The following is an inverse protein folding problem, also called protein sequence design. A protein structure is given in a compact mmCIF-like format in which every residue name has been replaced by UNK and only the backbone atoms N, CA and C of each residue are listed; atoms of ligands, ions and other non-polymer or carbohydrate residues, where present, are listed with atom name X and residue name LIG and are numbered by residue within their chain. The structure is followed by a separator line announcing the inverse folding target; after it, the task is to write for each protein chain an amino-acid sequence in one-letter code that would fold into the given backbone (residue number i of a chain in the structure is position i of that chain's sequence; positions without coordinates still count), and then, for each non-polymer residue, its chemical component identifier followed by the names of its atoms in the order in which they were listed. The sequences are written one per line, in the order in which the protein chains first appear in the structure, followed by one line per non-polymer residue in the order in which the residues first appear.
data_IF_266698146830
#
_entry.id   IF_266698146830
#
_cell.length_a   1.000
_cell.length_b   1.000
_cell.length_c   1.000
_cell.angle_alpha   90.00
_cell.angle_beta   90.00
_cell.angle_gamma   90.00
#
_symmetry.space_group_name_H-M   'P 1'
#
loop_
_entity.id
_entity.type
_entity.pdbx_description
1 polymer ?
#
# COMPACT_ATOMS: atom_id res chain seq x y z
N UNK A 1 -68.98 21.30 49.18
CA UNK A 1 -68.22 20.86 49.15
C UNK A 1 -67.66 21.18 47.65
N UNK A 2 -65.69 21.18 47.33
CA UNK A 2 -65.49 21.67 46.22
C UNK A 2 -63.99 20.97 46.08
N UNK A 3 -63.85 19.66 45.44
CA UNK A 3 -62.93 18.79 45.54
C UNK A 3 -61.42 19.38 44.60
N UNK A 4 -59.96 19.75 45.30
CA UNK A 4 -59.10 20.48 44.49
C UNK A 4 -58.11 19.33 44.08
N UNK A 5 -57.66 18.98 42.54
CA UNK A 5 -57.08 17.84 42.30
C UNK A 5 -55.62 18.42 42.03
N UNK A 6 -55.04 17.53 42.74
CA UNK A 6 -53.52 18.06 42.66
C UNK A 6 -52.85 17.29 41.46
N UNK A 7 -52.43 17.64 40.24
CA UNK A 7 -51.69 16.67 39.07
C UNK A 7 -49.97 17.39 39.54
N UNK A 8 -49.65 15.95 39.74
CA UNK A 8 -48.14 15.94 39.97
C UNK A 8 -47.44 15.77 38.45
N UNK A 9 -46.72 17.11 38.48
CA UNK A 9 -45.98 16.69 36.91
C UNK A 9 -44.51 15.38 37.25
N UNK A 10 -44.12 14.51 37.01
CA UNK A 10 -43.39 14.22 37.02
C UNK A 10 -42.06 14.44 36.16
N UNK A 11 -41.31 14.85 36.36
CA UNK A 11 -40.06 15.76 35.26
C UNK A 11 -38.83 14.60 35.11
N UNK A 12 -39.20 14.08 34.09
CA UNK A 12 -38.19 13.10 33.40
C UNK A 12 -36.78 13.54 33.15
N UNK A 13 -35.64 13.37 33.83
CA UNK A 13 -34.40 14.02 33.65
C UNK A 13 -33.72 12.81 33.40
N UNK A 14 -33.50 13.11 31.57
CA UNK A 14 -33.04 12.09 30.56
C UNK A 14 -31.56 12.31 30.98
N UNK A 15 -30.53 11.67 31.79
CA UNK A 15 -28.86 11.54 32.06
C UNK A 15 -28.60 10.82 30.77
N UNK A 16 -28.13 11.94 29.95
CA UNK A 16 -27.09 11.42 28.89
C UNK A 16 -26.00 11.46 29.39
N UNK A 17 -25.57 10.10 29.41
CA UNK A 17 -24.42 9.24 29.23
C UNK A 17 -23.39 9.77 28.20
N UNK A 18 -22.09 10.38 28.76
CA UNK A 18 -21.08 11.51 27.95
C UNK A 18 -21.20 10.16 27.08
N UNK A 19 -20.78 10.11 25.86
CA UNK A 19 -20.34 9.31 24.83
C UNK A 19 -18.91 8.91 25.48
N UNK A 20 -18.21 7.62 26.08
CA UNK A 20 -17.47 6.68 25.64
C UNK A 20 -16.43 7.42 24.34
N UNK A 21 -15.79 8.06 24.13
CA UNK A 21 -14.88 8.38 23.20
C UNK A 21 -13.88 7.14 23.64
N UNK A 22 -13.47 6.18 22.63
CA UNK A 22 -13.07 5.21 22.88
C UNK A 22 -11.35 5.60 23.17
N UNK A 23 -11.02 5.08 23.84
CA UNK A 23 -9.40 5.45 24.64
C UNK A 23 -8.31 5.27 23.16
N UNK A 24 -7.35 6.09 22.34
CA UNK A 24 -6.97 6.47 20.98
C UNK A 24 -6.28 4.65 21.66
N UNK A 25 -6.05 3.73 20.94
CA UNK A 25 -5.18 2.56 20.41
C UNK A 25 -3.71 3.25 20.46
N UNK A 26 -3.06 2.08 21.35
CA UNK A 26 -1.73 2.99 21.48
C UNK A 26 -0.70 3.08 19.87
N UNK A 27 0.31 4.25 19.79
CA UNK A 27 0.97 4.46 18.13
C UNK A 27 1.80 3.00 18.28
N UNK A 28 1.68 3.16 17.23
CA UNK A 28 2.85 2.10 16.57
C UNK A 28 3.39 2.55 15.25
N UNK A 29 4.71 1.73 14.70
CA UNK A 29 5.08 1.82 13.49
C UNK A 29 5.20 1.07 12.57
N UNK A 30 5.35 1.07 11.19
CA UNK A 30 5.72 -0.31 9.99
C UNK A 30 6.74 0.55 9.15
N UNK A 31 7.77 -0.21 8.34
CA UNK A 31 9.30 -0.19 7.76
C UNK A 31 8.52 -0.31 6.24
N UNK A 32 8.80 0.58 5.52
CA UNK A 32 9.27 0.38 3.96
C UNK A 32 10.36 0.36 3.21
N UNK A 33 10.55 -0.93 3.00
CA UNK A 33 12.17 -0.87 2.02
C UNK A 33 11.42 -0.38 0.61
N UNK A 34 12.29 0.20 0.33
CA UNK A 34 12.48 0.62 -0.72
C UNK A 34 12.53 0.00 -2.36
N UNK A 35 11.71 -0.39 -3.53
CA UNK A 35 12.41 -0.57 -4.43
C UNK A 35 13.63 -0.58 -4.99
N UNK A 36 14.38 -1.48 -5.58
CA UNK A 36 15.91 -1.27 -6.07
C UNK A 36 15.61 -0.41 -7.58
N UNK A 37 16.49 0.33 -7.56
CA UNK A 37 16.71 1.28 -8.82
C UNK A 37 17.72 0.76 -9.87
N UNK A 38 18.76 0.01 -9.29
CA UNK A 38 19.70 -0.64 -10.17
C UNK A 38 20.32 -2.18 -9.65
N UNK A 39 20.82 -3.27 -10.13
CA UNK A 39 21.36 -4.57 -10.14
C UNK A 39 22.48 -4.37 -8.80
N UNK A 40 23.77 -3.28 -9.36
CA UNK A 40 24.47 -2.77 -8.55
C UNK A 40 24.31 -2.78 -6.83
N UNK A 41 24.93 -3.79 -6.29
CA UNK A 41 24.64 -3.67 -4.60
C UNK A 41 23.21 -4.24 -4.11
N UNK A 42 22.23 -4.45 -5.15
CA UNK A 42 20.98 -4.30 -4.94
C UNK A 42 20.84 -5.80 -3.47
N UNK A 43 20.73 -6.63 -3.56
CA UNK A 43 20.94 -7.36 -2.22
C UNK A 43 21.86 -7.43 -0.97
N UNK A 44 22.68 -6.85 -1.29
CA UNK A 44 23.48 -6.02 -0.28
C UNK A 44 22.77 -5.22 0.44
N UNK A 45 21.81 -4.01 -0.10
CA UNK A 45 21.01 -2.81 -0.07
C UNK A 45 20.27 -3.38 0.62
N UNK A 46 19.11 -4.64 0.40
CA UNK A 46 17.61 -5.10 0.99
C UNK A 46 18.16 -5.54 2.37
N UNK A 47 19.44 -6.57 2.09
CA UNK A 47 19.90 -7.24 3.49
C UNK A 47 20.38 -6.49 4.72
N UNK A 48 20.67 -4.65 4.13
CA UNK A 48 21.12 -3.60 4.91
C UNK A 48 19.92 -3.34 6.08
N UNK A 49 18.88 -3.02 4.56
CA UNK A 49 17.50 -2.55 4.54
C UNK A 49 16.92 -3.11 6.21
N UNK A 50 16.48 -4.62 5.50
CA UNK A 50 16.07 -5.66 6.98
C UNK A 50 16.64 -6.05 8.09
N UNK A 51 17.58 -5.76 8.11
CA UNK A 51 18.90 -5.58 9.29
C UNK A 51 18.25 -4.57 10.61
N UNK A 52 18.35 -3.23 9.77
CA UNK A 52 18.27 -1.90 10.21
C UNK A 52 16.81 -2.00 10.42
N UNK A 53 15.74 -2.54 9.68
CA UNK A 53 14.50 -2.53 10.66
C UNK A 53 14.18 -3.64 11.86
N UNK A 54 14.52 -4.59 11.63
CA UNK A 54 14.51 -5.82 12.36
C UNK A 54 15.29 -5.17 13.87
N UNK A 55 16.13 -3.82 13.92
CA UNK A 55 16.86 -3.25 14.63
C UNK A 55 15.85 -2.49 15.66
N UNK A 56 14.55 -1.98 14.89
CA UNK A 56 13.79 -0.93 15.33
C UNK A 56 12.04 -1.55 15.67
N UNK A 57 11.53 -1.24 16.61
CA UNK A 57 10.31 -1.17 17.22
C UNK A 57 9.12 -1.11 16.10
N UNK A 58 9.13 -2.09 15.08
CA UNK A 58 7.98 -1.87 14.09
C UNK A 58 6.90 -3.00 14.03
N UNK A 59 5.94 -2.57 13.74
CA UNK A 59 4.98 -3.91 14.01
C UNK A 59 4.61 -4.34 12.69
N UNK A 60 5.61 -4.74 11.70
CA UNK A 60 5.85 -4.83 10.30
C UNK A 60 6.58 -4.15 9.51
N UNK A 61 7.42 -4.66 8.32
CA UNK A 61 7.66 -4.28 7.10
C UNK A 61 7.26 -4.64 5.82
N UNK A 62 7.17 -3.55 4.68
CA UNK A 62 6.80 -3.45 3.59
C UNK A 62 7.91 -3.62 2.62
N UNK A 63 8.37 -4.72 1.84
CA UNK A 63 8.59 -4.51 1.00
C UNK A 63 8.19 -4.83 -0.70
N UNK A 64 8.74 -3.05 -0.97
CA UNK A 64 7.93 -2.41 -1.99
C UNK A 64 8.40 -2.95 -3.28
N UNK A 65 9.17 -4.27 -3.96
CA UNK A 65 9.81 -4.49 -5.29
C UNK A 65 10.71 -5.63 -4.49
N UNK A 66 10.92 -6.44 -5.74
CA UNK A 66 11.29 -7.54 -5.28
C UNK A 66 12.91 -7.17 -5.88
N UNK A 67 12.94 -6.62 -7.18
CA UNK A 67 14.01 -6.59 -7.95
C UNK A 67 14.40 -5.05 -8.73
N UNK A 68 15.51 -4.84 -8.81
CA UNK A 68 15.82 -3.53 -9.83
C UNK A 68 14.98 -4.29 -11.37
N UNK A 69 15.35 -3.23 -12.30
CA UNK A 69 15.00 -3.54 -13.76
C UNK A 69 15.75 -3.66 -14.35
N UNK A 70 16.98 -3.69 -14.08
CA UNK A 70 18.81 -4.40 -14.90
C UNK A 70 18.32 -5.87 -14.37
N UNK A 71 18.29 -6.26 -13.37
CA UNK A 71 18.06 -7.49 -12.84
C UNK A 71 17.60 -8.47 -13.69
N UNK A 72 17.52 -10.08 -14.20
CA UNK A 72 17.47 -10.63 -14.81
C UNK A 72 15.68 -11.59 -14.09
N UNK A 73 15.17 -11.56 -15.24
CA UNK A 73 13.89 -12.32 -14.45
C UNK A 73 13.66 -13.47 -14.35
N UNK A 74 15.10 -14.11 -13.70
CA UNK A 74 15.30 -16.13 -13.66
C UNK A 74 14.54 -15.89 -12.49
N UNK A 75 13.99 -17.19 -12.08
CA UNK A 75 13.62 -17.93 -11.21
C UNK A 75 14.44 -18.07 -9.89
N UNK A 76 16.13 -17.91 -10.20
CA UNK A 76 17.38 -18.05 -8.96
C UNK A 76 17.08 -16.71 -8.48
N UNK A 77 16.76 -16.12 -9.35
CA UNK A 77 16.65 -14.46 -8.78
C UNK A 77 15.53 -14.33 -7.67
N UNK A 78 14.33 -14.37 -8.13
CA UNK A 78 13.16 -14.74 -7.42
C UNK A 78 13.33 -15.55 -6.05
N UNK A 79 13.89 -17.02 -6.21
CA UNK A 79 14.27 -17.67 -4.67
C UNK A 79 15.37 -17.30 -4.10
N UNK A 80 16.23 -16.61 -4.64
CA UNK A 80 17.36 -15.65 -3.94
C UNK A 80 16.56 -15.10 -2.90
N UNK A 81 15.68 -13.69 -3.53
CA UNK A 81 15.10 -12.80 -2.85
C UNK A 81 14.39 -13.11 -2.07
N UNK A 82 13.42 -14.07 -2.22
CA UNK A 82 12.32 -14.99 -1.24
C UNK A 82 12.91 -15.93 0.08
N UNK A 83 14.09 -15.99 -0.09
CA UNK A 83 15.03 -16.47 0.85
C UNK A 83 15.61 -15.23 1.69
N UNK A 84 15.99 -14.22 1.29
CA UNK A 84 16.67 -13.20 1.89
C UNK A 84 15.53 -12.21 2.80
N UNK A 85 14.43 -11.61 2.26
CA UNK A 85 13.36 -11.69 2.61
C UNK A 85 12.19 -12.14 3.48
N UNK A 86 12.59 -13.53 3.62
CA UNK A 86 12.04 -14.27 4.70
C UNK A 86 12.86 -14.61 5.87
N UNK A 87 14.07 -14.35 5.63
CA UNK A 87 15.32 -13.96 6.73
C UNK A 87 14.86 -12.80 8.04
N UNK A 88 14.03 -12.07 7.70
CA UNK A 88 13.81 -11.06 8.43
C UNK A 88 13.22 -11.13 9.38
N UNK A 89 13.30 -10.74 10.71
CA UNK A 89 12.42 -11.02 12.19
C UNK A 89 11.33 -10.02 11.99
N UNK A 90 10.74 -8.70 11.53
CA UNK A 90 9.86 -8.67 11.55
C UNK A 90 9.08 -9.39 10.03
N UNK A 91 7.97 -9.57 10.90
CA UNK A 91 6.62 -9.85 10.17
C UNK A 91 6.97 -8.58 8.64
N UNK A 92 7.28 -9.46 7.04
CA UNK A 92 7.64 -9.00 6.28
C UNK A 92 6.55 -9.31 4.80
N UNK A 93 5.70 -8.25 4.19
CA UNK A 93 5.09 -8.53 3.19
C UNK A 93 5.39 -7.73 1.91
N UNK A 94 5.21 -8.19 0.99
CA UNK A 94 5.72 -7.87 -0.41
C UNK A 94 4.82 -7.59 -1.60
N UNK A 95 5.02 -6.15 -1.91
CA UNK A 95 4.35 -5.50 -2.67
C UNK A 95 5.39 -5.47 -3.78
N UNK A 96 4.39 -5.77 -4.93
CA UNK A 96 5.00 -6.08 -6.45
C UNK A 96 5.12 -5.06 -7.14
N UNK A 97 6.32 -4.93 -7.83
CA UNK A 97 6.75 -3.70 -8.87
C UNK A 97 6.48 -4.29 -10.61
N UNK A 98 6.55 -3.06 -11.31
CA UNK A 98 6.75 -3.25 -12.87
C UNK A 98 8.21 -4.04 -13.00
N UNK A 99 9.34 -3.89 -12.23
CA UNK A 99 10.14 -4.61 -12.69
C UNK A 99 10.34 -5.88 -12.08
N UNK A 100 9.47 -6.33 -11.23
CA UNK A 100 9.61 -7.91 -10.90
C UNK A 100 8.68 -8.79 -11.93
N UNK A 101 7.97 -8.14 -12.85
CA UNK A 101 6.83 -9.03 -13.34
C UNK A 101 6.85 -8.01 -14.90
N UNK A 102 5.84 -6.41 -14.93
CA UNK A 102 5.76 -6.34 -16.57
C UNK A 102 6.55 -5.98 -17.18
N UNK A 103 7.88 -5.62 -16.52
CA UNK A 103 9.13 -5.11 -17.35
C UNK A 103 9.89 -6.21 -17.60
N UNK A 104 9.48 -7.19 -17.50
CA UNK A 104 10.26 -8.32 -18.12
C UNK A 104 10.21 -9.26 -19.35
N UNK A 105 11.52 -9.10 -19.91
CA UNK A 105 11.65 -9.49 -21.28
C UNK A 105 12.69 -11.14 -21.61
N UNK A 106 12.37 -11.77 -22.31
CA UNK A 106 13.40 -12.56 -22.64
C UNK A 106 14.45 -11.96 -23.44
N UNK A 107 15.58 -13.09 -24.11
CA UNK A 107 16.56 -12.74 -24.55
C UNK A 107 16.45 -12.13 -26.27
N UNK A 108 14.84 -12.26 -26.66
CA UNK A 108 14.58 -12.19 -28.14
C UNK A 108 13.89 -10.73 -27.63
N UNK A 109 13.64 -9.97 -26.54
CA UNK A 109 13.02 -8.84 -26.59
C UNK A 109 11.37 -9.08 -25.95
N UNK A 110 10.68 -10.16 -25.95
CA UNK A 110 9.34 -10.39 -26.06
C UNK A 110 9.14 -10.43 -24.52
N UNK A 111 8.19 -9.90 -24.38
CA UNK A 111 7.39 -10.13 -23.05
C UNK A 111 7.35 -11.56 -22.37
N UNK A 112 7.57 -11.46 -21.32
CA UNK A 112 7.21 -12.65 -20.43
C UNK A 112 6.66 -12.67 -19.34
N UNK A 113 5.76 -11.05 -19.30
CA UNK A 113 5.22 -10.84 -18.24
C UNK A 113 4.28 -11.85 -17.46
N UNK A 114 3.47 -12.29 -18.32
CA UNK A 114 2.60 -12.89 -17.81
C UNK A 114 2.95 -14.42 -16.52
N UNK A 115 3.76 -15.27 -17.72
CA UNK A 115 4.27 -16.11 -16.79
C UNK A 115 5.00 -15.36 -15.31
N UNK A 116 5.79 -14.33 -15.54
CA UNK A 116 6.43 -14.10 -14.63
C UNK A 116 5.35 -13.87 -13.33
N UNK A 117 4.48 -13.21 -13.44
CA UNK A 117 3.09 -12.75 -12.65
C UNK A 117 3.05 -14.08 -12.07
N UNK A 118 2.51 -15.00 -12.72
CA UNK A 118 2.33 -16.31 -12.59
C UNK A 118 3.37 -16.81 -11.35
N UNK A 119 4.50 -16.81 -12.01
CA UNK A 119 5.91 -17.53 -11.12
C UNK A 119 5.74 -16.94 -9.91
N UNK A 120 5.74 -15.50 -9.63
CA UNK A 120 5.81 -14.64 -8.06
C UNK A 120 4.36 -15.07 -7.40
N UNK A 121 3.20 -15.51 -7.89
CA UNK A 121 2.51 -15.63 -7.17
C UNK A 121 2.71 -17.35 -6.57
N UNK A 122 3.06 -18.23 -7.28
CA UNK A 122 3.60 -19.55 -6.45
C UNK A 122 4.80 -18.73 -5.62
N UNK A 123 5.55 -18.49 -5.59
CA UNK A 123 6.67 -18.44 -4.67
C UNK A 123 6.30 -16.90 -3.31
N UNK A 124 5.46 -15.90 -3.62
CA UNK A 124 5.87 -15.31 -2.42
C UNK A 124 4.22 -15.07 -2.06
N UNK A 125 3.17 -15.59 -2.42
CA UNK A 125 1.74 -15.26 -2.27
C UNK A 125 0.91 -16.72 -2.31
N UNK A 126 2.09 -18.23 -2.34
CA UNK A 126 1.18 -19.15 -1.66
C UNK A 126 0.31 -19.63 -0.31
N UNK A 127 1.19 -18.71 0.81
CA UNK A 127 0.96 -18.93 1.93
C UNK A 127 -0.26 -17.57 3.11
N UNK A 128 -1.36 -17.97 3.95
CA UNK A 128 -1.86 -17.13 4.32
C UNK A 128 -1.23 -16.11 5.21
N UNK A 129 0.02 -16.43 5.48
CA UNK A 129 0.83 -15.31 6.31
C UNK A 129 2.03 -14.68 5.77
N UNK A 130 2.44 -13.65 6.45
CA UNK A 130 3.84 -12.77 5.71
C UNK A 130 5.04 -13.64 5.63
N UNK A 131 6.00 -13.12 5.08
CA UNK A 131 7.38 -13.10 5.19
C UNK A 131 7.66 -12.98 6.81
N UNK A 132 9.07 -13.74 7.08
CA UNK A 132 9.85 -13.59 7.88
C UNK A 132 9.52 -13.94 9.37
N UNK A 133 10.09 -14.41 10.30
CA UNK A 133 9.74 -14.52 11.75
C UNK A 133 8.68 -14.37 12.09
N UNK A 134 8.36 -13.12 12.54
CA UNK A 134 7.12 -12.80 13.01
C UNK A 134 6.14 -13.01 11.83
N UNK A 135 5.01 -13.49 12.17
CA UNK A 135 3.77 -13.94 10.82
C UNK A 135 2.78 -12.98 11.35
N UNK A 136 1.90 -12.41 10.31
CA UNK A 136 1.05 -11.26 9.85
C UNK A 136 -0.26 -12.37 9.07
N UNK A 137 -1.28 -12.71 10.24
CA UNK A 137 -2.46 -13.14 8.65
C UNK A 137 -2.82 -12.26 7.63
N UNK A 138 -2.91 -12.96 6.59
CA UNK A 138 -3.64 -11.92 5.22
C UNK A 138 -4.73 -12.35 4.65
N UNK A 139 -5.88 -11.40 4.53
CA UNK A 139 -6.77 -11.98 3.51
C UNK A 139 -6.27 -11.28 2.46
N UNK A 140 -6.88 -12.55 1.37
CA UNK A 140 -6.15 -12.41 0.33
C UNK A 140 -7.36 -12.52 -0.78
N UNK A 141 -7.07 -11.19 -1.72
CA UNK A 141 -8.25 -11.21 -3.06
C UNK A 141 -8.57 -12.53 -3.69
N UNK A 142 -7.54 -13.70 -3.62
CA UNK A 142 -7.29 -14.96 -4.25
C UNK A 142 -8.06 -15.29 -3.19
N UNK A 143 -8.81 -15.43 -2.22
CA UNK A 143 -10.09 -16.35 -1.21
C UNK A 143 -11.47 -16.22 -2.05
N UNK A 144 -11.42 -15.09 -2.48
CA UNK A 144 -12.76 -15.03 -3.94
C UNK A 144 -12.91 -15.92 -5.09
N UNK A 145 -13.49 -17.31 -5.43
CA UNK A 145 -13.58 -17.90 -6.55
C UNK A 145 -13.26 -17.07 -7.70
N UNK A 146 -13.84 -16.12 -7.74
CA UNK A 146 -14.08 -14.86 -9.25
C UNK A 146 -12.64 -14.34 -9.29
N UNK A 147 -11.69 -14.06 -8.11
CA UNK A 147 -10.45 -13.47 -8.25
C UNK A 147 -9.03 -14.35 -7.85
N UNK A 148 -9.28 -15.77 -7.96
CA UNK A 148 -8.19 -16.53 -7.45
C UNK A 148 -6.76 -16.52 -8.04
N UNK A 149 -7.00 -16.00 -9.16
CA UNK A 149 -5.83 -15.33 -9.50
C UNK A 149 -4.88 -14.28 -9.29
N UNK A 150 -5.23 -13.37 -8.52
CA UNK A 150 -5.11 -12.13 -7.97
C UNK A 150 -4.63 -12.33 -5.87
N UNK A 151 -3.47 -13.42 -5.98
CA UNK A 151 -3.05 -13.86 -4.70
C UNK A 151 -1.88 -12.49 -4.21
N UNK A 152 -1.68 -11.85 -5.08
CA UNK A 152 -0.70 -10.59 -4.46
C UNK A 152 -1.44 -9.03 -4.41
N UNK A 153 -2.82 -9.18 -4.20
CA UNK A 153 -3.69 -8.27 -3.61
C UNK A 153 -3.89 -8.79 -2.31
N UNK A 154 -3.63 -8.05 -1.28
CA UNK A 154 -4.31 -8.71 0.00
C UNK A 154 -3.96 -7.51 1.11
N UNK A 155 -4.88 -8.05 2.51
CA UNK A 155 -5.27 -6.53 3.40
C UNK A 155 -4.74 -7.69 4.56
N UNK A 156 -4.41 -6.54 5.66
CA UNK A 156 -4.28 -7.05 6.82
C UNK A 156 -4.85 -5.51 7.91
N UNK A 157 -4.92 -5.69 8.78
CA UNK A 157 -5.52 -4.98 9.78
C UNK A 157 -4.30 -4.60 11.43
N UNK A 158 -3.61 -3.43 11.80
CA UNK A 158 -3.55 -3.25 12.76
C UNK A 158 -4.63 -2.31 13.41
N UNK A 159 -4.90 -2.69 15.12
CA UNK A 159 -5.60 -1.76 15.41
C UNK A 159 -6.81 -1.32 14.48
N UNK A 160 -7.27 0.10 14.25
CA UNK A 160 -8.19 1.32 13.52
C UNK A 160 -7.41 1.29 12.19
N UNK A 161 -6.30 0.67 11.71
CA UNK A 161 -6.22 0.76 10.48
C UNK A 161 -6.23 -0.12 9.47
N UNK A 162 -6.41 -0.31 8.42
CA UNK A 162 -6.21 -1.53 7.42
C UNK A 162 -5.12 -0.82 6.50
N UNK A 163 -4.31 -2.03 6.11
CA UNK A 163 -3.11 -1.99 5.59
C UNK A 163 -3.86 -2.58 4.20
N UNK A 164 -3.41 -2.19 3.08
CA UNK A 164 -3.26 -3.53 1.57
C UNK A 164 -2.37 -2.80 0.87
N UNK A 165 -1.62 -4.40 0.10
CA UNK A 165 -1.19 -4.43 -1.76
C UNK A 165 -2.11 -3.83 -2.54
N UNK A 166 -1.70 -3.27 -3.92
CA UNK A 166 -2.54 -3.71 -4.97
C UNK A 166 -1.37 -3.37 -5.89
N UNK A 167 -1.41 -4.72 -7.29
CA UNK A 167 -0.77 -4.42 -8.15
C UNK A 167 -0.87 -3.58 -9.13
N UNK A 168 -0.64 -2.21 -9.13
CA UNK A 168 -0.26 -1.25 -10.20
C UNK A 168 1.15 -0.85 -10.24
N UNK A 169 1.31 -1.36 -11.45
CA UNK A 169 3.23 -0.99 -11.80
C UNK A 169 2.77 0.08 -12.37
N UNK A 170 4.21 0.72 -12.01
CA UNK A 170 4.93 2.04 -12.62
C UNK A 170 4.79 2.02 -14.30
N UNK A 171 4.93 1.09 -15.02
CA UNK A 171 4.71 1.65 -16.24
C UNK A 171 3.60 1.69 -16.67
N UNK A 172 2.72 2.91 -16.65
CA UNK A 172 1.59 3.48 -16.88
C UNK A 172 0.69 2.17 -16.89
N UNK A 173 0.58 1.61 -15.68
CA UNK A 173 0.17 0.49 -15.20
C UNK A 173 -0.30 -0.85 -16.36
N UNK A 174 0.80 -0.71 -16.57
CA UNK A 174 1.11 -2.07 -18.10
C UNK A 174 -0.12 -1.86 -19.08
N UNK A 175 -0.19 -0.46 -18.99
CA UNK A 175 -1.68 -0.13 -20.28
C UNK A 175 -0.72 -0.07 -21.69
N UNK A 176 -0.99 -1.00 -22.60
CA UNK A 176 -0.70 -1.36 -24.00
C UNK A 176 -1.83 -0.17 -25.24
N UNK A 177 -0.85 0.57 -25.65
CA UNK A 177 -1.92 0.66 -26.84
C UNK A 177 -1.90 -0.39 -27.77
N UNK A 178 -2.77 -1.18 -27.87
CA UNK A 178 -2.38 -2.48 -28.65
C UNK A 178 -4.05 -2.80 -29.16
N UNK A 179 -4.79 -1.51 -29.69
CA UNK A 179 -6.31 -2.13 -30.17
C UNK A 179 -6.74 -3.39 -29.44
N UNK A 180 -6.94 -3.37 -28.36
CA UNK A 180 -7.52 -4.52 -28.04
C UNK A 180 -6.94 -5.70 -27.30
N UNK A 181 -5.79 -5.62 -27.46
CA UNK A 181 -4.61 -6.58 -26.90
C UNK A 181 -4.21 -6.38 -25.70
N UNK A 182 -5.13 -5.89 -24.60
CA UNK A 182 -4.81 -5.46 -23.53
C UNK A 182 -5.95 -6.58 -22.34
N UNK A 183 -5.75 -7.96 -22.21
CA UNK A 183 -6.29 -8.55 -21.78
C UNK A 183 -5.81 -8.45 -20.27
N UNK A 184 -4.95 -8.27 -20.09
CA UNK A 184 -4.56 -8.39 -18.73
C UNK A 184 -4.29 -7.49 -18.24
N UNK A 185 -4.30 -5.74 -18.81
CA UNK A 185 -4.84 -5.13 -17.71
C UNK A 185 -6.45 -4.72 -17.64
N UNK A 186 -6.94 -5.33 -18.42
CA UNK A 186 -8.73 -5.15 -18.40
C UNK A 186 -8.86 -6.07 -17.36
N UNK A 187 -8.33 -6.77 -16.99
CA UNK A 187 -8.78 -8.57 -16.29
C UNK A 187 -8.21 -7.64 -14.77
N UNK A 188 -7.26 -7.28 -14.78
CA UNK A 188 -6.54 -6.68 -13.82
C UNK A 188 -6.98 -5.69 -13.06
N UNK A 189 -7.86 -4.64 -14.51
CA UNK A 189 -8.53 -3.63 -13.99
C UNK A 189 -9.76 -3.96 -13.05
N UNK A 190 -10.62 -5.07 -13.52
CA UNK A 190 -11.85 -5.53 -12.85
C UNK A 190 -11.32 -6.04 -11.58
N UNK A 191 -10.30 -6.72 -11.34
CA UNK A 191 -10.26 -7.86 -10.28
C UNK A 191 -9.22 -5.57 -9.06
N UNK A 192 -8.88 -5.30 -9.47
CA UNK A 192 -8.48 -4.31 -8.71
C UNK A 192 -10.00 -2.72 -8.70
N UNK A 193 -10.67 -2.83 -9.38
CA UNK A 193 -11.46 -2.14 -8.86
C UNK A 193 -12.73 -2.94 -7.90
N UNK A 194 -12.66 -3.89 -7.86
CA UNK A 194 -13.00 -4.70 -6.79
C UNK A 194 -12.24 -5.16 -5.51
N UNK A 195 -11.47 -5.10 -5.25
CA UNK A 195 -10.33 -5.09 -4.45
C UNK A 195 -10.71 -3.96 -3.62
N UNK A 196 -10.68 -2.47 -4.29
CA UNK A 196 -10.55 -1.55 -3.83
C UNK A 196 -12.02 -1.07 -2.88
N UNK A 197 -12.80 -1.27 -4.11
CA UNK A 197 -14.67 -1.63 -2.96
C UNK A 197 -14.66 -2.52 -2.10
N UNK A 198 -14.45 -3.25 -1.97
CA UNK A 198 -14.32 -4.26 -0.64
C UNK A 198 -13.37 -3.44 0.55
N UNK A 199 -12.21 -3.20 -0.09
CA UNK A 199 -11.21 -2.21 1.14
C UNK A 199 -11.93 -1.07 1.82
N UNK A 200 -12.35 -0.36 0.81
CA UNK A 200 -13.42 1.03 1.27
C UNK A 200 -14.78 0.59 2.29
N UNK A 201 -15.42 -0.01 1.90
CA UNK A 201 -16.33 -0.84 2.71
C UNK A 201 -15.93 -1.76 3.66
N UNK A 202 -15.26 -1.91 3.44
CA UNK A 202 -14.83 -2.73 5.14
C UNK A 202 -13.88 -1.83 6.04
N UNK A 203 -13.30 -1.08 5.54
CA UNK A 203 -13.13 0.10 6.55
C UNK A 203 -14.34 0.68 6.89
N UNK A 204 -14.80 1.30 5.73
CA UNK A 204 -16.62 2.31 6.65
C UNK A 204 -17.11 1.65 7.27
N UNK A 205 -17.66 0.16 7.33
CA UNK A 205 -18.29 -0.63 8.12
C UNK A 205 -17.60 -0.94 9.62
N UNK A 206 -16.30 -0.77 9.90
CA UNK A 206 -15.40 -1.11 10.64
C UNK A 206 -15.07 0.16 11.28
N UNK A 207 -15.38 1.25 11.02
CA UNK A 207 -15.09 2.64 11.09
C UNK A 207 -14.04 2.58 11.43
N UNK A 208 -12.75 2.28 10.47
CA UNK A 208 -11.39 2.53 10.88
C UNK A 208 -10.72 4.08 10.41
N UNK A 209 -9.68 4.63 10.86
CA UNK A 209 -9.15 5.97 11.13
C UNK A 209 -8.58 5.65 9.66
N UNK A 210 -7.59 4.78 9.41
CA UNK A 210 -7.46 5.27 7.83
C UNK A 210 -6.86 3.84 7.04
N UNK A 211 -6.46 4.01 5.99
CA UNK A 211 -6.07 2.99 5.01
C UNK A 211 -4.79 3.54 4.51
N UNK A 212 -3.72 1.87 4.63
CA UNK A 212 -2.93 2.58 3.63
C UNK A 212 -2.95 1.53 2.34
N UNK A 213 -2.37 1.99 1.17
CA UNK A 213 -2.21 1.56 0.21
C UNK A 213 -1.04 1.15 -0.32
N UNK A 214 -0.11 -0.09 -0.72
CA UNK A 214 0.88 0.18 -1.59
C UNK A 214 0.83 -0.39 -2.91
N UNK A 215 1.71 0.16 -3.70
CA UNK A 215 1.44 -0.26 -4.79
C UNK A 215 3.32 0.22 -5.31
N UNK A 216 3.53 0.17 -6.97
CA UNK A 216 4.54 0.62 -7.55
C UNK A 216 4.32 2.06 -7.97
N UNK A 217 3.49 1.77 -8.73
CA UNK A 217 2.50 3.12 -9.79
C UNK A 217 2.04 4.03 -8.56
N UNK A 218 2.15 5.43 -8.69
CA UNK A 218 1.52 6.30 -8.17
C UNK A 218 0.58 7.06 -9.16
N UNK A 219 -0.68 6.90 -8.91
CA UNK A 219 -2.09 7.18 -9.07
C UNK A 219 -2.03 8.66 -9.45
N UNK A 220 -1.43 9.11 -8.82
CA UNK A 220 -1.69 10.76 -9.02
C UNK A 220 -1.41 11.13 -9.71
N UNK A 221 0.13 10.71 -10.37
CA UNK A 221 1.17 10.91 -11.94
C UNK A 221 0.47 11.35 -12.67
N UNK A 222 0.85 12.54 -13.73
CA UNK A 222 0.30 13.22 -14.55
C UNK A 222 0.55 11.29 -15.60
N UNK A 223 0.01 11.53 -17.14
CA UNK A 223 0.83 10.79 -18.01
C UNK A 223 1.65 11.31 -18.47
N UNK A 224 2.64 11.14 -18.51
CA UNK A 224 3.67 12.02 -19.13
C UNK A 224 3.27 12.06 -20.76
N UNK A 225 3.15 13.18 -20.39
CA UNK A 225 3.15 14.28 -22.21
C UNK A 225 4.23 13.91 -23.19
N UNK A 226 4.28 13.40 -23.77
CA UNK A 226 5.94 13.06 -24.68
C UNK A 226 5.52 13.87 -25.80
N UNK A 227 5.36 15.20 -25.77
CA UNK A 227 5.62 16.21 -27.35
C UNK A 227 4.20 16.11 -27.47
N UNK A 228 4.86 17.99 -27.76
CA UNK A 228 3.25 18.68 -28.74
C UNK A 228 3.41 18.30 -29.73
N UNK A 229 3.84 17.46 -30.17
CA UNK A 229 3.31 16.72 -32.12
C UNK A 229 2.92 15.62 -32.03
N UNK A 230 2.61 15.08 -30.86
CA UNK A 230 1.79 13.76 -30.67
C UNK A 230 0.73 13.71 -30.58
N UNK A 231 -0.26 13.47 -31.63
CA UNK A 231 -1.53 12.96 -31.70
C UNK A 231 -2.03 11.89 -30.60
N UNK A 232 -1.28 11.42 -30.42
CA UNK A 232 -1.68 9.90 -29.31
C UNK A 232 -2.25 10.55 -27.81
N UNK A 233 -3.60 10.69 -27.90
CA UNK A 233 -4.09 10.98 -26.66
C UNK A 233 -3.99 8.67 -26.10
N UNK A 234 -2.59 9.10 -26.09
CA UNK A 234 -1.99 7.73 -24.71
C UNK A 234 -3.37 8.05 -23.52
N UNK A 235 -4.14 6.65 -23.66
CA UNK A 235 -4.63 7.06 -22.62
C UNK A 235 -3.93 6.03 -21.32
N UNK A 236 -4.55 7.46 -20.36
CA UNK A 236 -3.71 6.96 -19.26
C UNK A 236 -4.52 5.69 -18.22
N UNK A 237 -3.31 4.66 -18.24
CA UNK A 237 -3.55 3.70 -17.55
C UNK A 237 -4.27 3.88 -16.03
N UNK A 238 -3.73 4.99 -15.26
CA UNK A 238 -4.04 4.93 -14.06
C UNK A 238 -5.29 5.86 -13.75
N UNK A 239 -5.89 6.34 -15.07
CA UNK A 239 -7.25 7.11 -14.55
C UNK A 239 -8.41 6.59 -14.23
N UNK A 240 -8.69 5.02 -14.06
CA UNK A 240 -9.77 4.57 -13.64
C UNK A 240 -9.76 4.64 -12.16
N UNK A 241 -8.72 4.23 -11.80
CA UNK A 241 -8.17 3.71 -10.51
C UNK A 241 -7.81 4.92 -9.60
N UNK A 242 -7.54 5.94 -10.11
CA UNK A 242 -7.27 7.14 -9.63
C UNK A 242 -8.83 7.68 -9.37
N UNK A 243 -9.43 7.64 -10.53
CA UNK A 243 -11.02 8.09 -10.02
C UNK A 243 -12.01 7.79 -8.61
N UNK A 244 -11.84 5.91 -8.51
CA UNK A 244 -12.20 5.23 -8.19
C UNK A 244 -11.48 5.30 -6.42
N UNK A 245 -10.35 6.03 -6.30
CA UNK A 245 -9.74 6.17 -4.79
C UNK A 245 -10.42 7.53 -4.70
N UNK A 246 -10.44 8.71 -5.33
CA UNK A 246 -11.19 9.76 -5.11
C UNK A 246 -12.68 9.92 -5.02
N UNK A 247 -13.20 8.51 -5.32
CA UNK A 247 -14.98 8.52 -5.34
C UNK A 247 -14.96 7.55 -3.96
N UNK A 248 -14.41 6.80 -3.47
CA UNK A 248 -14.41 6.82 -1.94
C UNK A 248 -13.41 7.38 -0.88
N UNK A 249 -12.24 7.99 -1.44
CA UNK A 249 -11.99 8.99 -0.44
C UNK A 249 -13.00 10.00 -0.40
N UNK A 250 -13.93 10.53 -0.56
CA UNK A 250 -14.81 11.48 -0.73
C UNK A 250 -15.65 10.81 0.08
N UNK A 251 -16.19 10.14 0.52
CA UNK A 251 -17.31 8.86 1.35
C UNK A 251 -16.55 8.21 2.46
N UNK A 252 -15.58 8.47 2.67
CA UNK A 252 -14.49 7.60 3.94
C UNK A 252 -13.94 8.88 4.84
N UNK A 253 -14.62 8.74 5.67
CA UNK A 253 -14.14 9.93 7.10
C UNK A 253 -12.62 9.95 7.23
N UNK A 254 -12.27 8.74 7.20
CA UNK A 254 -10.92 8.62 7.65
C UNK A 254 -9.23 8.59 6.61
N UNK A 255 -7.84 8.78 7.04
CA UNK A 255 -6.86 8.93 6.09
C UNK A 255 -6.71 7.91 5.49
N UNK A 256 -6.28 8.41 4.17
CA UNK A 256 -5.34 7.49 3.30
C UNK A 256 -4.30 7.51 3.09
N UNK A 257 -3.39 6.82 2.63
CA UNK A 257 -2.02 7.18 2.46
C UNK A 257 -1.61 5.51 1.49
N UNK A 258 -1.02 6.58 0.20
CA UNK A 258 -0.86 5.65 -0.72
C UNK A 258 1.06 5.43 -0.86
N UNK A 259 1.72 4.63 -0.38
CA UNK A 259 2.84 4.66 -0.87
C UNK A 259 3.04 4.26 -1.54
N UNK A 260 3.94 4.27 -2.38
CA UNK A 260 4.34 3.83 -3.75
C UNK A 260 6.05 3.85 -4.13
N UNK A 261 6.42 3.50 -5.19
CA UNK A 261 8.00 3.35 -5.70
C UNK A 261 7.87 3.61 -7.05
N UNK A 262 7.05 4.90 -7.28
CA UNK A 262 7.24 5.29 -9.18
C UNK A 262 8.33 6.64 -9.14
N UNK A 263 8.99 6.73 -10.00
CA UNK A 263 10.36 7.76 -9.47
C UNK A 263 9.76 8.88 -10.56
N UNK A 264 8.93 8.66 -11.33
CA UNK A 264 8.34 10.03 -12.06
C UNK A 264 7.48 10.45 -11.30
N UNK A 265 6.99 10.61 -10.22
CA UNK A 265 6.34 11.18 -9.15
C UNK A 265 7.34 12.14 -8.48
N UNK A 266 7.26 13.97 -7.96
CA UNK A 266 8.08 14.62 -7.32
C UNK A 266 8.04 13.59 -5.62
N UNK A 267 9.54 14.37 -5.66
CA UNK A 267 10.04 13.51 -4.11
C UNK A 267 9.46 15.35 -3.56
N UNK A 268 8.30 15.09 -2.18
CA UNK A 268 8.09 15.88 -1.48
C UNK A 268 9.22 16.39 0.01
N UNK A 269 10.27 17.33 -0.36
CA UNK A 269 11.25 17.44 0.57
C UNK A 269 10.43 17.47 1.91
N UNK A 270 11.22 16.78 3.22
CA UNK A 270 11.20 17.51 4.32
C UNK A 270 10.51 19.02 4.49
N UNK A 271 10.11 19.07 6.08
CA UNK A 271 9.36 18.27 6.85
C UNK A 271 8.00 17.31 6.08
N UNK A 272 7.63 17.80 5.19
CA UNK A 272 6.06 16.65 4.95
C UNK A 272 6.17 15.74 4.41
N UNK A 273 6.98 15.14 3.80
CA UNK A 273 7.55 13.74 3.02
C UNK A 273 6.32 13.06 2.49
N UNK A 274 5.14 13.32 3.21
CA UNK A 274 3.94 12.77 2.42
C UNK A 274 2.96 13.76 2.04
N UNK A 275 2.73 13.83 0.51
CA UNK A 275 1.71 14.75 0.15
C UNK A 275 0.42 15.09 0.02
N UNK A 276 -0.13 15.83 0.92
CA UNK A 276 -1.79 15.55 1.38
C UNK A 276 -2.33 16.70 0.71
N UNK A 277 -3.64 15.79 -0.03
CA UNK A 277 -4.60 16.64 -0.99
C UNK A 277 -6.14 16.00 0.18
N UNK A 278 -6.27 16.82 0.44
CA UNK A 278 -7.57 16.10 1.69
C UNK A 278 -7.43 15.24 2.16
N UNK A 279 -8.26 14.31 2.68
CA UNK A 279 -7.59 12.61 3.30
C UNK A 279 -6.67 11.86 2.75
N UNK A 280 -6.28 12.50 1.45
CA UNK A 280 -5.49 11.15 0.80
C UNK A 280 -3.92 12.04 0.91
N UNK A 281 -3.01 10.99 1.13
CA UNK A 281 -1.60 11.51 1.44
C UNK A 281 -0.68 10.73 0.36
N UNK A 282 0.16 11.04 -0.54
CA UNK A 282 1.27 10.37 -1.01
C UNK A 282 2.28 10.22 -0.69
N UNK A 283 3.25 8.86 -0.45
CA UNK A 283 4.24 9.01 -0.26
C UNK A 283 5.16 7.94 -0.93
N UNK A 284 6.25 9.04 -1.18
CA UNK A 284 6.93 7.37 -2.26
C UNK A 284 8.33 7.32 -1.31
N UNK A 285 8.25 6.04 -1.32
CA UNK A 285 9.13 5.25 -0.48
C UNK A 285 10.51 5.00 -1.04
N UNK A 286 11.61 6.17 -0.73
CA UNK A 286 12.87 6.17 -0.49
C UNK A 286 13.79 5.76 -0.16
N UNK A 287 15.05 5.28 -0.41
CA UNK A 287 16.47 5.26 0.10
C UNK A 287 16.55 4.71 1.98
N UNK A 288 16.99 3.46 1.99
CA UNK A 288 16.72 2.17 1.47
C UNK A 288 15.59 1.67 2.00
N UNK A 289 15.26 2.48 3.30
CA UNK A 289 13.98 2.01 3.54
C UNK A 289 13.59 2.97 4.91
N UNK A 290 11.96 3.22 4.90
CA UNK A 290 11.45 4.98 5.56
C UNK A 290 10.69 3.82 6.82
N UNK A 291 10.34 4.64 7.80
CA UNK A 291 9.61 4.41 9.05
C UNK A 291 8.10 5.66 8.68
N UNK A 292 7.37 4.86 9.02
CA UNK A 292 6.07 5.58 9.22
C UNK A 292 5.41 5.10 11.04
N UNK A 293 5.48 6.33 11.48
CA UNK A 293 4.35 5.96 12.55
C UNK A 293 2.81 6.22 12.49
N UNK A 294 2.03 5.79 12.98
CA UNK A 294 0.62 5.38 13.10
C UNK A 294 -0.01 5.57 14.69
N UNK A 295 -0.54 7.19 15.06
CA UNK A 295 -0.68 7.47 15.61
C UNK A 295 -2.24 8.50 15.49
N UNK A 296 -3.19 7.64 16.31
CA UNK A 296 -4.94 7.90 16.12
C UNK A 296 -5.07 9.62 16.98
N UNK A 297 -3.80 9.95 18.02
CA UNK A 297 -3.89 11.13 18.16
C UNK A 297 -3.22 12.34 17.27
N UNK A 298 -3.06 12.03 16.45
CA UNK A 298 -2.52 13.36 15.33
C UNK A 298 -3.70 13.05 14.39
N UNK A 299 -3.89 14.32 14.07
CA UNK A 299 -5.02 14.52 13.06
C UNK A 299 -4.36 13.98 11.64
N UNK A 300 -3.23 13.95 11.31
CA UNK A 300 -3.30 13.37 10.10
C UNK A 300 -2.62 11.75 10.39
N UNK A 301 -3.13 10.94 10.82
CA UNK A 301 -2.76 10.20 11.54
C UNK A 301 -1.19 9.24 11.02
N UNK A 302 -0.72 9.79 9.81
CA UNK A 302 0.33 8.82 9.44
C UNK A 302 1.56 9.94 9.46
N UNK A 303 2.80 9.84 9.87
CA UNK A 303 3.58 10.78 9.88
C UNK A 303 4.86 9.92 9.75
N UNK A 304 5.68 10.13 8.02
CA UNK A 304 6.88 9.71 7.57
C UNK A 304 8.23 10.13 8.44
N UNK A 305 8.62 9.23 9.24
CA UNK A 305 10.57 9.52 9.51
C UNK A 305 11.52 8.99 8.84
N UNK A 306 12.61 10.00 9.07
CA UNK A 306 13.87 9.56 8.38
C UNK A 306 14.40 8.40 10.05
N UNK A 307 14.45 7.53 9.43
CA UNK A 307 15.65 6.48 10.55
C UNK A 307 16.65 7.17 10.92
N UNK A 308 17.54 7.80 9.77
CA UNK A 308 18.51 8.60 10.03
C UNK A 308 18.74 9.67 11.12
N UNK A 309 18.12 10.54 11.18
CA UNK A 309 17.48 11.68 11.67
C UNK A 309 16.97 11.33 13.65
N UNK A 310 16.92 10.38 13.77
CA UNK A 310 16.75 9.88 14.86
C UNK A 310 17.70 9.27 15.78
N UNK A 311 18.34 8.82 15.46
CA UNK A 311 19.57 8.72 16.06
C UNK A 311 20.46 10.10 17.15
N UNK A 312 20.55 10.50 16.46
CA UNK A 312 20.70 12.34 16.82
C UNK A 312 19.87 13.09 18.26
N UNK A 313 18.86 12.81 18.50
CA UNK A 313 17.79 13.32 19.33
C UNK A 313 17.86 12.47 20.74
N UNK A 314 18.34 11.99 20.82
CA UNK A 314 18.29 10.69 21.53
C UNK A 314 19.88 11.09 22.52
N UNK A 315 20.65 11.72 21.94
CA UNK A 315 21.94 12.28 22.65
C UNK A 315 22.03 14.03 22.98
N UNK A 316 20.64 14.65 23.37
CA UNK A 316 21.07 16.18 23.67
C UNK A 316 20.03 15.95 24.98
#
# INVERSE_FOLDING_TARGET
MKAFVFRCVTCLVLLQAPWAHGTPASPFSFGVIAKQLKAANGEATVRNAIAESDADNLAFVVANGIKAVDEPCTDTVYKNRRALLNSAKNGLVVSITASDWAQCVNAKNRSIATDRISRLRDLFFADEFSLGDSKIPLIRQSSMPQFRMYAENMRWRINDVMFATINLPSNNNNYLNAAGRNSEFEDRQIANTDWLKRLFLTAKIGKLDGIVLFCDGNPFVPAEHTSFFSSDNKREGYANIRRQIMAFAAKFPGRILIVHSDQNAHQVSAPRNIDWHGNIGTFRADTPWRKISVDSALPQLFTAINPALSVQTVHR
#
